data_IF_351332986042
#
_entry.id   IF_351332986042
#
_cell.length_a   1.000
_cell.length_b   1.000
_cell.length_c   1.000
_cell.angle_alpha   90.00
_cell.angle_beta   90.00
_cell.angle_gamma   90.00
#
_symmetry.space_group_name_H-M   'P 1'
#
loop_
_entity.id
_entity.type
_entity.pdbx_description
1 polymer ?
#
# COMPACT_ATOMS: atom_id res chain seq x y z
N UNK A 1 23.90 -23.15 -12.13
CA UNK A 1 22.37 -21.84 -12.44
C UNK A 1 22.86 -20.79 -13.59
N UNK A 2 21.61 -20.58 -14.38
CA UNK A 2 22.14 -20.47 -15.76
C UNK A 2 22.17 -18.66 -15.48
N UNK A 3 22.76 -18.60 -16.53
CA UNK A 3 22.67 -16.51 -16.37
C UNK A 3 21.65 -15.69 -16.73
N UNK A 4 21.15 -16.57 -17.13
CA UNK A 4 19.08 -16.65 -17.54
C UNK A 4 18.55 -16.24 -16.16
N UNK A 5 18.39 -16.92 -15.28
CA UNK A 5 18.09 -17.30 -14.48
C UNK A 5 18.46 -16.55 -13.67
N UNK A 6 19.33 -15.93 -12.91
CA UNK A 6 20.16 -14.77 -11.94
C UNK A 6 19.62 -13.89 -12.98
N UNK A 7 19.58 -13.07 -14.24
CA UNK A 7 18.80 -11.55 -14.44
C UNK A 7 17.24 -11.85 -14.10
N UNK A 8 16.20 -12.90 -14.35
CA UNK A 8 14.88 -12.83 -14.01
C UNK A 8 14.90 -12.66 -12.31
N UNK A 9 15.84 -13.65 -11.55
CA UNK A 9 15.50 -13.50 -10.25
C UNK A 9 15.54 -11.88 -9.77
N UNK A 10 16.97 -10.72 -10.27
CA UNK A 10 17.31 -9.82 -9.97
C UNK A 10 16.60 -8.78 -10.65
N UNK A 11 15.84 -9.37 -11.25
CA UNK A 11 14.76 -7.95 -12.26
C UNK A 11 13.27 -8.23 -11.05
N UNK A 12 13.20 -9.71 -10.42
CA UNK A 12 12.09 -9.77 -9.66
C UNK A 12 12.17 -8.95 -8.22
N UNK A 13 13.64 -9.14 -8.16
CA UNK A 13 13.87 -8.53 -6.64
C UNK A 13 13.83 -6.85 -6.83
N UNK A 14 14.06 -6.07 -7.81
CA UNK A 14 14.24 -4.81 -8.06
C UNK A 14 12.63 -4.50 -8.07
N UNK A 15 11.74 -5.19 -9.00
CA UNK A 15 10.16 -4.81 -9.07
C UNK A 15 9.54 -4.61 -7.46
N UNK A 16 9.82 -5.93 -6.66
CA UNK A 16 9.29 -5.93 -5.47
C UNK A 16 9.99 -4.64 -4.72
N UNK A 17 11.30 -4.59 -4.38
CA UNK A 17 11.88 -3.42 -3.73
C UNK A 17 11.69 -2.19 -4.21
N UNK A 18 11.45 -1.56 -5.47
CA UNK A 18 10.51 -0.18 -6.02
C UNK A 18 8.92 -0.50 -5.42
N UNK A 19 8.20 -1.12 -5.17
CA UNK A 19 6.62 -1.19 -4.73
C UNK A 19 7.07 -0.90 -3.66
N UNK A 20 7.55 -0.64 -2.65
CA UNK A 20 7.28 -0.12 -1.30
C UNK A 20 6.76 1.38 -1.42
N UNK A 21 8.16 2.17 -2.28
CA UNK A 21 7.77 3.64 -2.43
C UNK A 21 6.64 4.11 -3.08
N UNK A 22 6.78 3.05 -4.21
CA UNK A 22 5.64 3.46 -4.94
C UNK A 22 3.79 3.78 -4.25
N UNK A 23 3.94 2.27 -3.40
CA UNK A 23 2.99 2.64 -2.10
C UNK A 23 2.67 3.47 -1.19
N UNK A 24 3.63 4.23 -0.95
CA UNK A 24 3.67 5.42 0.09
C UNK A 24 3.70 6.64 -1.22
N UNK A 25 4.05 6.51 -2.22
CA UNK A 25 3.62 7.64 -3.10
C UNK A 25 2.30 8.19 -3.63
N UNK A 26 1.73 6.86 -2.71
CA UNK A 26 0.40 6.82 -3.84
C UNK A 26 -0.85 6.96 -2.67
N UNK A 27 -0.15 6.94 -1.07
CA UNK A 27 -0.34 7.67 0.27
C UNK A 27 -0.68 9.07 0.23
N UNK A 28 0.86 9.46 0.23
CA UNK A 28 0.83 10.37 -0.21
C UNK A 28 0.28 11.61 -1.21
N UNK A 29 -0.28 10.80 -2.09
CA UNK A 29 -0.88 11.73 -3.13
C UNK A 29 -2.33 11.77 -3.29
N UNK A 30 -3.17 10.73 -2.41
CA UNK A 30 -4.14 10.99 -1.89
C UNK A 30 -3.91 11.48 -0.48
N UNK A 31 -3.64 11.66 0.40
CA UNK A 31 -3.44 12.88 1.44
C UNK A 31 -3.90 14.39 0.93
N UNK A 32 -2.54 14.40 -0.30
CA UNK A 32 -2.41 15.77 -1.00
C UNK A 32 -3.68 16.23 -2.09
N UNK A 33 -4.21 14.94 -2.51
CA UNK A 33 -5.20 15.56 -3.45
C UNK A 33 -6.81 15.35 -3.01
N UNK A 34 -6.71 14.67 -1.85
CA UNK A 34 -8.35 14.54 -1.06
C UNK A 34 -7.80 14.58 0.56
N UNK A 35 -7.61 15.90 0.69
CA UNK A 35 -7.27 16.09 2.03
C UNK A 35 -8.22 16.36 2.84
N UNK A 36 -9.74 16.26 2.84
CA UNK A 36 -11.04 16.21 3.34
C UNK A 36 -11.41 15.03 3.39
N UNK A 37 -11.50 14.49 2.41
CA UNK A 37 -12.11 13.28 1.40
C UNK A 37 -10.97 12.17 1.93
N UNK A 38 -9.78 11.98 2.42
CA UNK A 38 -9.12 11.26 2.63
C UNK A 38 -8.89 9.66 2.33
N UNK A 39 -10.31 9.16 2.76
CA UNK A 39 -10.95 7.96 3.68
C UNK A 39 -11.84 7.56 2.28
N UNK A 40 -12.09 8.35 1.53
CA UNK A 40 -13.14 8.05 0.71
C UNK A 40 -12.25 7.77 -0.86
N UNK A 41 -11.30 8.28 -0.87
CA UNK A 41 -10.03 8.36 -1.46
C UNK A 41 -9.31 7.22 -2.10
N UNK A 42 -9.01 6.85 -0.53
CA UNK A 42 -8.62 5.16 0.08
C UNK A 42 -8.97 4.09 -0.40
N UNK A 43 -10.57 4.11 -0.05
CA UNK A 43 -12.18 2.95 -0.10
C UNK A 43 -11.89 3.24 -1.51
N UNK A 44 -12.12 4.17 -2.47
CA UNK A 44 -11.35 3.85 -4.21
C UNK A 44 -10.51 3.02 -4.29
N UNK A 45 -9.46 3.57 -3.96
CA UNK A 45 -7.63 3.02 -4.37
C UNK A 45 -8.59 1.16 -3.91
N UNK A 46 -8.59 1.42 -3.02
CA UNK A 46 -8.82 -0.27 -2.87
C UNK A 46 -10.19 -1.17 -3.21
N UNK A 47 -10.71 -0.44 -3.90
CA UNK A 47 -11.86 -0.85 -4.65
C UNK A 47 -11.25 -1.48 -6.17
N UNK A 48 -10.44 -0.46 -6.17
CA UNK A 48 -9.55 -0.19 -7.75
C UNK A 48 -8.81 -2.24 -7.93
N UNK A 49 -7.82 -1.90 -6.51
CA UNK A 49 -7.42 -3.36 -6.08
C UNK A 49 -7.75 -4.43 -6.49
N UNK A 50 -9.38 -4.77 -5.43
CA UNK A 50 -9.72 -5.91 -5.62
C UNK A 50 -10.53 -6.07 -7.23
N UNK A 51 -10.81 -5.42 -8.18
CA UNK A 51 -11.16 -5.17 -9.48
C UNK A 51 -10.09 -5.56 -9.86
N UNK A 52 -9.03 -5.02 -9.99
CA UNK A 52 -7.24 -5.36 -10.11
C UNK A 52 -7.34 -7.23 -10.20
N UNK A 53 -7.31 -7.37 -8.83
CA UNK A 53 -7.10 -9.13 -8.43
C UNK A 53 -8.06 -9.68 -8.82
N UNK A 54 -9.50 -9.56 -9.04
CA UNK A 54 -10.34 -10.45 -9.57
C UNK A 54 -10.14 -10.40 -11.29
N UNK A 55 -10.01 -9.44 -12.02
CA UNK A 55 -9.56 -9.20 -13.63
C UNK A 55 -8.39 -10.42 -12.95
N UNK A 56 -7.30 -10.17 -12.36
CA UNK A 56 -5.79 -10.88 -12.79
C UNK A 56 -6.40 -12.18 -12.74
N UNK A 57 -7.47 -12.55 -11.60
CA UNK A 57 -7.65 -14.00 -11.83
C UNK A 57 -8.05 -14.58 -12.88
N UNK A 58 -9.24 -14.14 -13.24
CA UNK A 58 -10.64 -14.48 -14.21
C UNK A 58 -9.69 -14.12 -15.77
N UNK A 59 -9.17 -13.38 -15.98
CA UNK A 59 -8.70 -13.10 -17.43
C UNK A 59 -7.24 -13.29 -17.79
N UNK A 60 -6.20 -13.29 -17.05
CA UNK A 60 -5.08 -13.38 -17.56
C UNK A 60 -4.46 -14.78 -17.75
N UNK A 61 -4.48 -14.73 -19.48
CA UNK A 61 -3.75 -16.27 -19.90
C UNK A 61 -2.29 -16.62 -19.30
N UNK A 62 -1.50 -15.46 -19.15
CA UNK A 62 -0.13 -15.77 -18.70
C UNK A 62 0.30 -15.43 -17.37
N UNK A 63 0.96 -16.34 -16.63
CA UNK A 63 1.31 -16.48 -15.69
C UNK A 63 2.19 -14.94 -15.08
N UNK A 64 3.19 -14.42 -15.80
CA UNK A 64 3.88 -13.66 -15.06
C UNK A 64 2.68 -12.33 -15.20
N UNK A 65 2.45 -12.20 -16.38
CA UNK A 65 1.24 -10.64 -16.09
C UNK A 65 0.48 -11.03 -14.73
N UNK A 66 -0.51 -12.02 -14.61
CA UNK A 66 -1.18 -12.41 -13.62
C UNK A 66 -0.48 -11.89 -11.87
N UNK A 67 1.06 -12.31 -11.80
CA UNK A 67 1.75 -12.29 -10.53
C UNK A 67 2.03 -10.34 -10.45
N UNK A 68 2.27 -10.13 -11.50
CA UNK A 68 2.49 -8.61 -11.42
C UNK A 68 1.08 -7.78 -11.43
N UNK A 69 0.07 -8.28 -11.78
CA UNK A 69 -1.43 -7.29 -11.43
C UNK A 69 -1.86 -7.70 -10.24
N UNK A 70 -2.08 -8.99 -9.71
CA UNK A 70 -1.63 -9.30 -8.07
C UNK A 70 -0.78 -8.47 -7.40
N UNK A 71 0.71 -8.59 -7.71
CA UNK A 71 1.14 -7.48 -6.55
C UNK A 71 0.62 -6.10 -7.18
N UNK A 72 0.39 -5.35 -7.83
CA UNK A 72 -0.37 -4.13 -8.02
C UNK A 72 -1.52 -3.95 -7.11
N UNK A 73 -2.46 -5.44 -7.41
CA UNK A 73 -3.71 -5.26 -6.45
C UNK A 73 -3.35 -5.13 -4.84
N UNK A 74 -2.59 -6.40 -4.36
CA UNK A 74 -2.55 -6.53 -2.93
C UNK A 74 -1.89 -5.13 -2.36
N UNK A 75 -0.90 -4.09 -3.38
CA UNK A 75 -0.83 -2.53 -2.98
C UNK A 75 -1.56 -1.91 -2.79
N UNK A 76 -2.58 -1.91 -3.44
CA UNK A 76 -3.78 -1.31 -3.27
C UNK A 76 -4.85 -1.09 -2.74
N UNK A 77 -4.65 -2.42 -2.70
CA UNK A 77 -5.91 -2.99 -1.41
C UNK A 77 -4.95 -3.01 -0.10
N UNK A 78 -3.65 -2.62 0.06
CA UNK A 78 -2.80 -2.46 1.41
C UNK A 78 -3.40 -1.23 1.81
N UNK A 79 -2.57 -0.21 0.78
CA UNK A 79 -2.55 1.32 0.74
C UNK A 79 -3.73 2.31 0.85
N UNK A 80 -5.22 1.58 0.64
CA UNK A 80 -6.10 1.95 0.33
C UNK A 80 -6.76 1.96 1.52
N UNK A 81 -7.14 0.42 1.89
CA UNK A 81 -7.78 -0.12 2.96
C UNK A 81 -7.01 -0.17 4.34
N UNK A 82 -6.23 -0.91 4.18
CA UNK A 82 -5.23 -1.33 5.81
C UNK A 82 -4.93 -0.19 6.03
N UNK A 83 -3.94 0.34 5.20
CA UNK A 83 -3.31 1.71 5.73
C UNK A 83 -4.37 2.72 6.40
N UNK A 84 -5.44 3.26 5.47
CA UNK A 84 -5.85 4.20 6.10
C UNK A 84 -7.09 3.91 7.04
N UNK A 85 -7.33 2.51 7.15
CA UNK A 85 -7.97 1.56 8.51
C UNK A 85 -7.20 2.56 9.61
N UNK A 86 -5.26 2.14 9.56
CA UNK A 86 -4.97 2.69 10.94
C UNK A 86 -5.24 4.64 11.20
N UNK A 87 -5.32 5.18 9.64
CA UNK A 87 -5.27 6.40 9.87
C UNK A 87 -6.39 6.48 10.74
N UNK A 88 -7.59 6.07 10.15
CA UNK A 88 -9.26 6.38 11.16
C UNK A 88 -9.29 5.77 12.15
N UNK A 89 -8.89 4.85 12.64
CA UNK A 89 -8.25 3.98 13.93
C UNK A 89 -7.88 5.40 14.83
N UNK A 90 -6.71 5.78 14.56
CA UNK A 90 -5.92 6.83 15.13
C UNK A 90 -7.17 8.19 15.43
N UNK A 91 -7.70 8.38 14.24
CA UNK A 91 -8.48 9.89 14.10
C UNK A 91 -9.69 9.58 15.00
N UNK A 92 -10.69 8.39 15.15
CA UNK A 92 -11.27 7.48 15.96
C UNK A 92 -10.83 7.67 18.01
N UNK A 93 -9.36 7.26 18.19
CA UNK A 93 -9.25 7.15 19.54
C UNK A 93 -8.41 8.22 19.85
N UNK A 94 -8.21 9.45 18.55
CA UNK A 94 -7.54 10.74 18.89
C UNK A 94 -6.64 10.93 19.83
N UNK A 95 -5.25 9.50 18.94
CA UNK A 95 -4.01 9.71 19.22
C UNK A 95 -3.44 10.90 18.89
N UNK A 96 -2.64 11.04 19.48
CA UNK A 96 -1.58 12.40 19.69
C UNK A 96 -0.41 12.00 18.55
N UNK A 97 0.25 12.87 17.77
CA UNK A 97 1.47 12.30 17.07
C UNK A 97 2.21 12.01 17.83
N UNK A 98 3.60 11.10 17.78
CA UNK A 98 5.13 11.66 18.70
C UNK A 98 5.57 12.73 18.11
N UNK A 99 5.67 13.55 18.93
CA UNK A 99 6.87 14.87 19.23
C UNK A 99 8.12 14.49 19.64
N UNK A 100 9.01 14.94 19.43
CA UNK A 100 10.01 15.43 19.82
C UNK A 100 10.83 16.55 19.30
N UNK A 101 11.48 17.42 20.47
CA UNK A 101 11.86 18.74 20.19
C UNK A 101 10.90 19.99 19.04
N UNK A 102 9.95 19.01 19.23
CA UNK A 102 8.40 20.52 18.95
C UNK A 102 8.52 20.08 17.30
N UNK A 103 8.99 19.13 16.48
CA UNK A 103 8.82 18.21 15.83
C UNK A 103 8.02 16.75 15.65
N UNK A 104 7.25 16.63 14.79
CA UNK A 104 6.56 15.34 14.63
C UNK A 104 7.61 14.09 14.00
N UNK A 105 7.88 13.35 15.05
CA UNK A 105 8.94 12.21 14.65
C UNK A 105 8.04 10.87 13.86
N UNK A 106 6.71 10.65 14.66
CA UNK A 106 5.72 9.65 14.27
C UNK A 106 4.65 10.12 14.19
N UNK A 107 3.74 9.28 13.06
CA UNK A 107 2.39 10.16 12.64
C UNK A 107 1.39 8.74 13.33
N UNK A 108 0.01 9.21 14.58
CA UNK A 108 -0.66 8.65 14.76
C UNK A 108 -0.80 7.36 14.78
N UNK A 109 -1.18 6.99 13.25
CA UNK A 109 -1.60 6.00 12.61
C UNK A 109 -0.23 4.73 12.69
N UNK A 110 0.96 5.03 12.70
CA UNK A 110 1.92 4.69 13.00
C UNK A 110 2.38 3.92 14.45
N UNK A 111 2.23 4.96 14.98
CA UNK A 111 2.07 4.01 17.29
C UNK A 111 0.97 3.01 16.78
N UNK A 112 -0.28 2.91 16.26
CA UNK A 112 -1.06 2.01 16.53
C UNK A 112 -1.20 0.68 16.17
N UNK A 113 0.08 0.64 13.99
CA UNK A 113 0.00 -0.58 13.77
C UNK A 113 0.86 -1.45 14.50
N UNK A 114 1.91 -1.44 15.59
CA UNK A 114 3.08 -2.05 15.95
C UNK A 114 1.22 -2.86 17.02
N UNK A 115 1.09 -2.52 17.61
CA UNK A 115 -0.37 -2.55 18.77
C UNK A 115 -1.70 -3.67 18.19
N UNK A 116 -1.26 -3.75 16.86
CA UNK A 116 -2.78 -4.49 16.20
C UNK A 116 -2.48 -6.00 15.90
N UNK A 117 -3.06 -6.90 15.83
CA UNK A 117 -3.14 -8.47 15.58
C UNK A 117 -2.68 -8.43 14.33
N UNK A 118 -1.57 -8.82 13.82
CA UNK A 118 -0.84 -8.83 12.71
C UNK A 118 -1.24 -10.29 11.83
#
# INVERSE_FOLDING_TARGET
>A
MTFKSIKIGVFSFIIVLLFMPLGHTLMILNEKLFEHYKLIGAGIIGFVGVFLLVYSIRKTKKASTSTLLGLLAGIFVWTGWIEFSFVWVADKLNIPALYENGEVVTKPEYLIMPSSIG
#
